data_IF_598217400081
#
_entry.id   IF_598217400081
#
_cell.length_a   1.000
_cell.length_b   1.000
_cell.length_c   1.000
_cell.angle_alpha   90.00
_cell.angle_beta   90.00
_cell.angle_gamma   90.00
#
_symmetry.space_group_name_H-M   'P 1'
#
loop_
_entity.id
_entity.type
_entity.pdbx_description
1 polymer ?
#
# COMPACT_ATOMS: atom_id res chain seq x y z
N UNK A 1 -75.44 27.51 -24.58
CA UNK A 1 -74.41 27.14 -25.21
C UNK A 1 -73.21 26.29 -24.81
N UNK A 2 -72.59 25.07 -24.30
CA UNK A 2 -71.81 24.93 -23.48
C UNK A 2 -70.22 25.02 -23.93
N UNK A 3 -69.21 25.69 -22.99
CA UNK A 3 -68.25 25.10 -22.62
C UNK A 3 -67.36 25.14 -21.38
N UNK A 4 -67.39 23.52 -21.17
CA UNK A 4 -66.42 23.25 -20.15
C UNK A 4 -64.81 23.57 -20.35
N UNK A 5 -64.59 24.49 -19.21
CA UNK A 5 -62.85 24.36 -18.80
C UNK A 5 -62.50 24.16 -17.67
N UNK A 6 -62.21 23.00 -17.68
CA UNK A 6 -61.41 22.28 -16.67
C UNK A 6 -60.09 22.86 -15.84
N UNK A 7 -60.77 23.54 -14.80
CA UNK A 7 -59.03 24.12 -14.23
C UNK A 7 -58.21 22.86 -13.20
N UNK A 8 -57.08 22.82 -13.83
CA UNK A 8 -55.81 22.24 -13.62
C UNK A 8 -55.74 21.78 -12.27
N UNK A 9 -55.87 20.90 -11.53
CA UNK A 9 -55.71 20.30 -10.03
C UNK A 9 -53.72 20.81 -10.13
N UNK A 10 -53.85 20.85 -8.69
CA UNK A 10 -52.69 20.82 -7.78
C UNK A 10 -51.55 20.43 -7.78
N UNK A 11 -51.64 18.80 -9.13
CA UNK A 11 -50.36 18.43 -9.54
C UNK A 11 -49.61 18.71 -10.97
N UNK A 12 -49.73 20.07 -11.20
CA UNK A 12 -49.24 20.90 -12.03
C UNK A 12 -47.93 22.23 -11.66
N UNK A 13 -47.23 22.34 -10.48
CA UNK A 13 -46.34 22.84 -10.44
C UNK A 13 -44.92 21.87 -9.82
N UNK A 14 -44.19 20.82 -10.57
CA UNK A 14 -43.22 20.64 -10.23
C UNK A 14 -42.51 19.82 -11.58
N UNK A 15 -42.30 21.33 -12.35
CA UNK A 15 -41.27 20.60 -13.60
C UNK A 15 -40.60 22.05 -14.40
N UNK A 16 -39.52 22.00 -13.40
CA UNK A 16 -38.79 23.44 -13.60
C UNK A 16 -37.06 22.86 -12.50
N UNK A 17 -35.70 22.95 -13.83
CA UNK A 17 -34.83 22.47 -13.61
C UNK A 17 -34.18 21.65 -12.98
N UNK A 18 -34.54 20.09 -13.73
CA UNK A 18 -33.32 19.44 -13.79
C UNK A 18 -32.45 18.95 -15.00
N UNK A 19 -31.44 20.06 -15.62
CA UNK A 19 -30.99 20.23 -16.54
C UNK A 19 -29.88 20.91 -16.77
N UNK A 20 -28.77 21.05 -16.07
CA UNK A 20 -27.59 21.61 -16.19
C UNK A 20 -25.97 21.17 -15.11
N UNK A 21 -26.43 20.19 -14.11
CA UNK A 21 -25.72 20.24 -13.00
C UNK A 21 -24.86 18.81 -12.54
N UNK A 22 -26.09 17.65 -13.68
CA UNK A 22 -25.51 16.13 -13.50
C UNK A 22 -24.53 15.80 -14.67
N UNK A 23 -23.88 16.81 -15.63
CA UNK A 23 -23.12 16.57 -16.39
C UNK A 23 -21.45 16.81 -15.90
N UNK A 24 -21.62 17.67 -15.04
CA UNK A 24 -19.81 18.59 -14.03
C UNK A 24 -20.16 17.10 -12.74
N UNK A 25 -21.59 16.40 -12.21
CA UNK A 25 -20.84 15.74 -11.67
C UNK A 25 -20.69 14.23 -12.11
N UNK A 26 -20.76 13.90 -13.37
CA UNK A 26 -20.11 12.41 -13.91
C UNK A 26 -18.77 13.11 -14.39
N UNK A 27 -18.14 14.18 -14.45
CA UNK A 27 -16.94 14.26 -15.12
C UNK A 27 -15.85 14.34 -13.75
N UNK A 28 -16.56 14.55 -12.89
CA UNK A 28 -15.97 14.57 -11.70
C UNK A 28 -15.47 13.43 -10.98
N UNK A 29 -16.63 12.33 -11.07
CA UNK A 29 -16.54 11.13 -10.95
C UNK A 29 -15.82 9.93 -12.05
N UNK A 30 -15.80 10.33 -13.10
CA UNK A 30 -15.57 10.00 -14.09
C UNK A 30 -13.69 10.36 -13.82
N UNK A 31 -13.36 11.65 -13.08
CA UNK A 31 -11.79 12.08 -12.67
C UNK A 31 -11.36 11.14 -11.93
N UNK A 32 -12.55 10.78 -11.29
CA UNK A 32 -12.31 10.27 -9.42
C UNK A 32 -11.88 8.51 -9.79
N UNK A 33 -12.93 7.70 -10.60
CA UNK A 33 -12.50 6.75 -11.38
C UNK A 33 -11.29 6.61 -12.07
N UNK A 34 -10.77 7.41 -13.16
CA UNK A 34 -9.82 7.60 -13.48
C UNK A 34 -8.67 7.61 -12.32
N UNK A 35 -8.84 6.77 -11.45
CA UNK A 35 -7.73 6.81 -10.74
C UNK A 35 -6.48 6.19 -11.18
N UNK A 36 -5.49 7.57 -11.14
CA UNK A 36 -4.08 7.34 -11.69
C UNK A 36 -3.17 6.00 -12.11
N UNK A 37 -3.27 5.71 -13.54
CA UNK A 37 -2.82 4.46 -13.74
C UNK A 37 -1.79 4.77 -14.14
N UNK A 38 -1.39 5.83 -14.14
CA UNK A 38 0.35 6.30 -14.54
C UNK A 38 1.72 5.41 -13.78
N UNK A 39 2.17 5.17 -14.27
CA UNK A 39 3.53 4.21 -13.70
C UNK A 39 4.59 5.69 -13.32
N UNK A 40 4.55 5.48 -11.78
CA UNK A 40 5.58 6.44 -11.57
C UNK A 40 6.59 5.45 -10.84
N UNK A 41 8.14 6.45 -11.65
CA UNK A 41 9.46 5.84 -10.89
C UNK A 41 9.16 5.57 -8.94
N UNK A 42 9.56 4.75 -9.08
CA UNK A 42 9.78 4.40 -7.55
C UNK A 42 11.19 3.54 -7.43
N UNK A 43 11.54 4.08 -5.87
CA UNK A 43 13.41 4.32 -5.23
C UNK A 43 13.09 3.52 -4.41
N UNK A 44 13.96 2.86 -3.85
CA UNK A 44 13.81 2.15 -2.34
C UNK A 44 15.05 3.49 -1.74
N UNK A 45 14.27 3.79 -0.44
CA UNK A 45 15.10 4.76 0.42
C UNK A 45 14.55 4.28 1.49
N UNK A 46 15.78 3.41 2.58
CA UNK A 46 15.80 3.04 3.69
C UNK A 46 16.20 4.05 5.06
N UNK A 47 15.42 4.83 5.46
CA UNK A 47 16.04 5.44 6.57
C UNK A 47 16.71 4.81 7.36
N UNK A 48 17.94 5.30 7.83
CA UNK A 48 18.92 5.08 8.93
C UNK A 48 18.07 5.04 10.20
N UNK A 49 17.35 5.55 10.76
CA UNK A 49 16.87 4.91 11.64
C UNK A 49 16.08 3.25 11.97
N UNK A 50 15.78 2.95 10.68
CA UNK A 50 15.08 1.55 10.62
C UNK A 50 16.38 0.62 10.48
N UNK A 51 17.38 0.76 9.94
CA UNK A 51 18.48 0.22 9.69
C UNK A 51 19.02 0.08 10.97
N UNK A 52 19.56 1.40 11.96
CA UNK A 52 19.84 1.35 13.82
C UNK A 52 18.64 0.18 14.34
N UNK A 53 17.42 0.53 14.02
CA UNK A 53 16.39 -0.53 14.36
C UNK A 53 16.39 -2.07 14.31
N UNK A 54 17.06 -1.92 13.32
CA UNK A 54 17.16 -2.99 13.18
C UNK A 54 18.47 -4.20 14.05
N UNK A 55 19.27 -3.52 13.71
CA UNK A 55 20.49 -4.08 14.41
C UNK A 55 20.18 -4.50 16.01
N UNK A 56 19.40 -3.37 16.09
CA UNK A 56 19.27 -3.59 18.08
C UNK A 56 18.12 -4.45 17.90
N UNK A 57 17.42 -5.10 17.26
CA UNK A 57 16.69 -5.84 17.70
C UNK A 57 17.41 -7.13 16.86
N UNK A 58 18.01 -7.41 16.44
CA UNK A 58 18.88 -8.22 15.70
C UNK A 58 19.73 -8.73 17.13
N UNK A 59 20.68 -7.60 17.36
CA UNK A 59 21.31 -7.89 19.04
C UNK A 59 20.57 -7.95 20.56
N UNK A 60 18.84 -7.68 20.30
CA UNK A 60 18.37 -8.84 21.53
C UNK A 60 17.97 -9.84 21.14
N UNK A 61 18.05 -10.36 20.22
CA UNK A 61 17.37 -11.64 19.63
C UNK A 61 17.56 -12.93 21.24
N UNK A 62 16.14 -12.69 21.27
CA UNK A 62 16.53 -14.33 22.36
C UNK A 62 16.41 -15.73 21.84
N UNK A 63 17.49 -16.36 21.91
CA UNK A 63 17.84 -17.91 21.42
C UNK A 63 16.68 -19.16 22.20
N UNK A 64 16.51 -19.77 21.20
CA UNK A 64 15.22 -21.12 21.97
C UNK A 64 16.86 -22.02 21.94
N UNK A 65 16.40 -22.90 22.80
CA UNK A 65 17.39 -24.24 23.06
C UNK A 65 18.01 -24.60 21.75
N UNK A 66 19.11 -25.57 21.80
CA UNK A 66 19.45 -26.09 20.49
C UNK A 66 18.82 -27.47 20.24
N UNK A 67 18.45 -27.81 18.90
CA UNK A 67 17.76 -28.83 18.43
C UNK A 67 17.57 -30.66 18.56
N UNK A 68 17.31 -31.27 19.01
CA UNK A 68 17.88 -33.01 19.33
C UNK A 68 17.76 -33.32 18.29
N UNK A 69 18.41 -33.26 17.13
CA UNK A 69 18.57 -33.85 16.16
C UNK A 69 19.91 -33.42 15.36
N UNK A 70 21.21 -33.82 14.48
CA UNK A 70 22.06 -33.25 14.20
C UNK A 70 22.02 -32.59 12.81
N UNK A 71 20.68 -33.64 12.20
CA UNK A 71 20.90 -32.81 10.87
C UNK A 71 19.39 -31.61 10.78
N UNK A 72 18.97 -31.76 9.60
CA UNK A 72 18.51 -29.99 9.25
C UNK A 72 16.64 -30.48 9.35
N UNK A 73 16.08 -32.15 9.66
CA UNK A 73 14.71 -32.36 9.87
C UNK A 73 13.83 -31.71 10.56
N UNK A 74 14.32 -30.99 11.33
CA UNK A 74 13.53 -30.22 12.64
C UNK A 74 13.44 -28.40 11.60
N UNK A 75 13.96 -28.54 10.75
CA UNK A 75 14.33 -26.56 10.22
C UNK A 75 15.89 -26.62 10.71
N UNK A 76 15.94 -25.02 10.58
CA UNK A 76 17.09 -24.13 10.55
C UNK A 76 17.53 -24.07 11.52
N UNK A 77 18.70 -24.53 11.54
CA UNK A 77 19.52 -24.99 12.84
C UNK A 77 20.34 -23.77 13.59
N UNK A 78 19.89 -23.86 14.96
CA UNK A 78 20.72 -22.66 15.36
C UNK A 78 21.76 -22.22 15.41
N UNK A 79 22.55 -22.81 15.24
CA UNK A 79 23.96 -22.18 15.04
C UNK A 79 24.00 -21.32 12.95
N UNK A 80 23.57 -21.96 12.48
CA UNK A 80 23.48 -21.18 11.50
C UNK A 80 22.54 -20.46 11.42
N UNK A 81 21.46 -19.58 12.24
CA UNK A 81 20.59 -18.53 12.30
C UNK A 81 21.69 -17.64 13.25
N UNK A 82 22.21 -17.97 14.29
CA UNK A 82 23.38 -17.14 15.05
C UNK A 82 24.04 -16.53 13.59
N UNK A 83 25.01 -17.43 13.21
CA UNK A 83 25.77 -16.92 12.38
C UNK A 83 25.41 -15.82 11.48
N UNK A 84 24.02 -16.20 11.09
CA UNK A 84 22.93 -15.13 10.03
C UNK A 84 23.23 -13.80 11.25
N UNK A 85 22.21 -14.06 12.26
CA UNK A 85 21.96 -12.86 12.73
C UNK A 85 23.28 -12.13 12.98
N UNK A 86 24.35 -12.33 13.27
CA UNK A 86 25.69 -11.57 13.25
C UNK A 86 26.30 -11.09 12.55
N UNK A 87 26.05 -11.83 11.15
CA UNK A 87 26.57 -11.24 9.82
C UNK A 87 25.53 -10.23 9.42
N UNK A 88 24.03 -10.11 9.34
CA UNK A 88 23.47 -9.05 9.37
C UNK A 88 23.24 -7.93 10.38
N UNK A 89 23.58 -8.10 11.89
CA UNK A 89 23.88 -6.99 12.74
C UNK A 89 25.13 -6.56 12.88
N UNK A 90 26.19 -7.02 12.00
CA UNK A 90 27.39 -6.48 12.02
C UNK A 90 28.29 -6.25 10.56
N UNK A 91 28.49 -7.08 9.81
CA UNK A 91 29.00 -7.05 8.90
C UNK A 91 28.78 -6.92 7.67
N UNK A 92 27.15 -6.77 7.55
CA UNK A 92 26.16 -6.53 6.09
C UNK A 92 26.35 -5.14 6.24
N UNK A 93 26.49 -4.57 4.88
CA UNK A 93 26.15 -3.54 4.18
C UNK A 93 25.01 -3.10 3.72
N UNK A 94 23.89 -3.12 4.22
CA UNK A 94 22.68 -2.68 4.08
C UNK A 94 22.59 -1.55 2.51
N UNK A 95 23.44 -0.76 2.94
CA UNK A 95 23.47 0.45 1.43
C UNK A 95 23.87 0.35 0.62
N UNK A 96 24.78 -0.73 0.19
CA UNK A 96 25.10 -1.92 -0.85
C UNK A 96 24.30 -2.45 -1.30
N UNK A 97 23.30 -2.93 -0.30
CA UNK A 97 21.64 -3.70 -1.15
C UNK A 97 21.02 -2.88 -1.56
N UNK A 98 20.73 -1.78 -1.14
CA UNK A 98 19.80 -0.28 -1.30
C UNK A 98 19.75 -0.04 -2.81
N UNK A 99 21.70 0.41 -3.23
CA UNK A 99 22.18 0.53 -4.17
C UNK A 99 21.50 -0.35 -5.32
N UNK A 100 21.94 -1.74 -5.28
CA UNK A 100 21.98 -2.80 -6.54
C UNK A 100 20.20 -2.79 -6.34
N UNK A 101 19.79 -2.57 -5.49
CA UNK A 101 18.20 -2.54 -5.64
C UNK A 101 17.53 -1.22 -6.68
N UNK A 102 18.37 0.13 -6.55
CA UNK A 102 17.86 0.66 -7.60
C UNK A 102 19.12 1.00 -8.21
N UNK A 103 19.91 -0.06 -8.71
CA UNK A 103 20.31 -0.10 -10.00
C UNK A 103 19.28 -0.46 -11.52
N UNK A 104 18.21 -0.52 -11.22
CA UNK A 104 17.10 -1.15 -12.05
C UNK A 104 15.95 -0.20 -11.96
N UNK A 105 14.91 -0.18 -13.02
CA UNK A 105 13.13 0.90 -13.20
C UNK A 105 13.03 0.03 -12.36
N UNK A 106 11.94 0.39 -11.13
CA UNK A 106 11.15 -0.06 -10.04
C UNK A 106 9.56 0.33 -10.57
#
# INVERSE_FOLDING_TARGET
>A
MSARSLSPTRRQLLAATAGAGALSLLSATMRAAAADDAVRPFRVDIPQEQLTGLRRRLAATRWPDQETVPDQSQGAQLAKLQELVRYWGTEYDWRKGEARLNAFPQ
#
